data_IF_626521105091
#
_entry.id   IF_626521105091
#
_cell.length_a   1.000
_cell.length_b   1.000
_cell.length_c   1.000
_cell.angle_alpha   90.00
_cell.angle_beta   90.00
_cell.angle_gamma   90.00
#
_symmetry.space_group_name_H-M   'P 1'
#
loop_
_entity.id
_entity.type
_entity.pdbx_description
1 polymer ?
#
# COMPACT_ATOMS: atom_id res chain seq x y z
N UNK A 1 4.99 17.33 0.72
CA UNK A 1 3.21 17.25 0.73
C UNK A 1 2.66 15.94 0.06
N UNK A 2 2.00 14.96 0.45
CA UNK A 2 0.50 13.85 -0.13
C UNK A 2 -0.04 13.95 -0.67
N UNK A 3 -0.67 14.46 -1.90
CA UNK A 3 -1.87 14.61 -2.66
C UNK A 3 -2.82 13.26 -2.89
N UNK A 4 -4.25 13.43 -2.29
CA UNK A 4 -4.69 12.37 -2.59
C UNK A 4 -6.27 12.56 -2.64
N UNK A 5 -7.26 11.55 -2.35
CA UNK A 5 -8.42 11.91 -2.60
C UNK A 5 -9.17 11.31 -2.36
N UNK A 6 -10.73 11.57 -1.55
CA UNK A 6 -11.70 11.03 -0.93
C UNK A 6 -12.88 9.93 -1.97
N UNK A 7 -12.25 8.59 -1.89
CA UNK A 7 -13.83 8.22 -2.43
C UNK A 7 -15.06 8.10 -2.48
N UNK A 8 -15.87 7.07 -3.37
CA UNK A 8 -17.51 6.94 -3.25
C UNK A 8 -17.96 6.83 -1.38
N UNK A 9 -16.59 5.33 -1.04
CA UNK A 9 -16.65 5.30 -0.09
C UNK A 9 -16.47 5.60 1.30
N UNK A 10 -16.12 7.13 0.95
CA UNK A 10 -15.92 7.57 2.11
C UNK A 10 -14.38 7.33 2.38
N UNK A 11 -13.58 7.18 1.72
CA UNK A 11 -11.69 6.46 2.06
C UNK A 11 -10.85 7.47 1.76
N UNK A 12 -9.83 7.94 2.46
CA UNK A 12 -8.93 8.94 1.70
C UNK A 12 -8.07 8.30 1.40
N UNK A 13 -7.69 8.28 -0.05
CA UNK A 13 -7.01 7.28 -1.14
C UNK A 13 -5.69 8.48 -1.12
N UNK A 14 -5.09 7.70 -1.06
CA UNK A 14 -3.25 8.22 -1.45
C UNK A 14 -3.10 7.27 -2.55
N UNK A 15 -1.78 7.84 -3.20
CA UNK A 15 -0.64 7.27 -4.49
C UNK A 15 0.48 6.54 -3.69
N UNK A 16 0.96 5.52 -3.23
CA UNK A 16 2.53 5.05 -2.79
C UNK A 16 2.64 4.59 -3.87
N UNK A 17 4.51 4.61 -3.73
CA UNK A 17 5.39 3.59 -4.71
C UNK A 17 5.73 2.52 -3.24
N UNK A 18 5.54 1.61 -3.76
CA UNK A 18 6.37 0.16 -2.78
C UNK A 18 7.24 -0.15 -3.84
N UNK A 19 8.48 -0.03 -3.42
CA UNK A 19 9.73 -0.38 -3.35
C UNK A 19 10.30 -2.41 -3.62
N UNK A 20 10.28 -3.20 -4.38
CA UNK A 20 10.77 -4.26 -4.56
C UNK A 20 11.86 -4.97 -4.27
N UNK A 21 12.51 -5.80 -3.80
CA UNK A 21 13.87 -6.35 -3.82
C UNK A 21 15.14 -6.17 -4.65
N UNK A 22 14.37 -6.10 -6.30
CA UNK A 22 14.81 -6.19 -7.46
C UNK A 22 14.44 -5.08 -7.96
N UNK A 23 14.56 -3.71 -7.43
CA UNK A 23 14.60 -2.34 -8.30
C UNK A 23 13.10 -2.08 -8.89
N UNK A 24 12.32 -3.03 -8.42
CA UNK A 24 10.64 -3.06 -9.32
C UNK A 24 10.04 -2.26 -8.36
N UNK A 25 9.48 -1.10 -9.06
CA UNK A 25 8.51 -0.19 -7.95
C UNK A 25 7.53 -0.56 -8.72
N UNK A 26 6.54 -0.81 -7.91
CA UNK A 26 4.89 -0.84 -8.26
C UNK A 26 3.94 0.35 -7.70
N UNK A 27 2.97 0.91 -8.09
CA UNK A 27 2.23 2.14 -7.93
C UNK A 27 1.31 1.00 -7.30
N UNK A 28 0.83 1.95 -5.98
CA UNK A 28 -0.42 1.61 -5.38
C UNK A 28 -1.31 2.47 -5.04
N UNK A 29 -2.75 1.97 -4.58
CA UNK A 29 -3.61 2.82 -4.19
C UNK A 29 -3.72 3.08 -2.81
N UNK A 30 -3.26 3.37 -1.59
CA UNK A 30 -3.65 2.48 -0.21
C UNK A 30 -4.78 3.78 0.71
N UNK A 31 -5.61 3.28 1.35
CA UNK A 31 -6.38 4.13 2.31
C UNK A 31 -5.98 4.30 3.63
N UNK A 32 -6.16 5.57 4.07
CA UNK A 32 -5.50 6.06 5.03
C UNK A 32 -6.25 5.55 6.05
N UNK A 33 -5.89 4.22 7.04
CA UNK A 33 -6.64 4.23 8.16
C UNK A 33 -6.74 4.53 9.35
N UNK A 34 -6.78 5.29 10.40
CA UNK A 34 -6.46 5.97 11.48
C UNK A 34 -6.23 4.87 12.59
N UNK A 35 -7.51 3.78 12.69
CA UNK A 35 -7.36 2.91 13.22
C UNK A 35 -6.82 1.54 13.42
N UNK A 36 -5.80 1.55 12.59
CA UNK A 36 -5.14 0.85 12.14
C UNK A 36 -3.73 1.26 12.38
N UNK A 37 -3.01 0.40 13.73
CA UNK A 37 -1.47 1.36 14.28
C UNK A 37 -0.65 -0.06 13.74
N UNK A 38 -0.50 -0.87 12.80
CA UNK A 38 0.51 -1.76 11.75
C UNK A 38 0.70 -1.24 10.87
N UNK A 39 1.40 -1.78 10.27
CA UNK A 39 2.19 -1.25 9.22
C UNK A 39 1.24 -1.46 7.63
N UNK A 40 1.96 -0.45 6.66
CA UNK A 40 0.89 -0.90 5.67
C UNK A 40 1.22 -2.59 4.99
N UNK A 41 -0.31 -2.74 4.71
CA UNK A 41 -0.71 -3.94 4.65
C UNK A 41 -1.22 -3.97 3.02
N UNK A 42 -0.42 -5.06 2.30
CA UNK A 42 -0.30 -5.05 0.81
C UNK A 42 -1.23 -6.30 0.48
N UNK A 43 -1.98 -6.11 -0.67
CA UNK A 43 -2.58 -7.75 -1.67
C UNK A 43 -1.28 -8.64 -1.83
N UNK A 44 -1.52 -9.83 -1.39
CA UNK A 44 -1.02 -10.81 -1.74
C UNK A 44 -0.26 -10.94 -3.54
N UNK A 45 -1.34 -10.98 -4.20
CA UNK A 45 -0.37 -10.26 -5.74
C UNK A 45 0.80 -9.65 -6.13
N UNK A 46 0.91 -8.01 -4.78
CA UNK A 46 1.91 -7.27 -4.79
C UNK A 46 2.99 -7.73 -4.07
N UNK A 47 2.83 -8.63 -2.95
CA UNK A 47 3.96 -9.24 -2.40
C UNK A 47 4.86 -9.91 -3.02
N UNK A 48 3.99 -10.64 -3.74
CA UNK A 48 4.55 -11.74 -5.08
C UNK A 48 5.31 -11.07 -6.10
N UNK A 49 4.43 -10.06 -6.79
CA UNK A 49 5.30 -9.53 -7.96
C UNK A 49 6.46 -8.71 -7.28
N UNK A 50 6.48 -8.16 -6.12
CA UNK A 50 7.69 -7.52 -5.71
C UNK A 50 8.85 -8.40 -5.13
N UNK A 51 8.25 -9.17 -4.84
CA UNK A 51 9.28 -10.49 -4.12
C UNK A 51 9.44 -10.25 -2.78
N UNK A 52 8.52 -9.81 -2.06
CA UNK A 52 8.62 -9.07 -0.68
C UNK A 52 8.31 -10.58 0.36
N UNK A 53 8.71 -10.40 1.20
CA UNK A 53 8.42 -11.25 2.22
C UNK A 53 6.89 -11.41 2.86
N UNK A 54 6.26 -12.21 3.38
CA UNK A 54 4.81 -11.93 3.62
C UNK A 54 4.87 -12.22 5.10
N UNK A 55 4.48 -11.12 5.94
CA UNK A 55 4.62 -10.83 7.10
C UNK A 55 3.01 -11.75 7.91
N UNK A 56 2.83 -11.97 8.98
CA UNK A 56 1.35 -12.64 9.67
C UNK A 56 1.86 -12.35 10.76
N UNK A 57 1.23 -11.23 11.60
CA UNK A 57 1.03 -11.37 12.80
C UNK A 57 -0.35 -11.53 13.16
#
# INVERSE_FOLDING_TARGET
>A
MIIGYVNTNREAIIKLAVLGENKVNQGIKAVIDTGYTGFLTLPSAIITKLGLIWYME
#
